data_IF_867632225134
#
_entry.id   IF_867632225134
#
_cell.length_a   1.000
_cell.length_b   1.000
_cell.length_c   1.000
_cell.angle_alpha   90.00
_cell.angle_beta   90.00
_cell.angle_gamma   90.00
#
_symmetry.space_group_name_H-M   'P 1'
#
loop_
_entity.id
_entity.type
_entity.pdbx_description
1 polymer ?
#
# COMPACT_ATOMS: atom_id res chain seq x y z
N UNK A 1 6.28 8.73 -4.13
CA UNK A 1 6.09 8.71 -5.27
C UNK A 1 4.73 8.87 -5.84
N UNK A 2 4.39 9.32 -6.94
CA UNK A 2 3.43 9.50 -7.86
C UNK A 2 2.36 7.78 -7.48
N UNK A 3 2.43 6.80 -7.00
CA UNK A 3 1.39 5.81 -7.13
C UNK A 3 1.58 5.99 -5.23
N UNK A 4 2.03 6.59 -4.93
CA UNK A 4 1.82 6.66 -2.97
C UNK A 4 0.83 7.01 -2.88
N UNK A 5 0.70 9.18 -3.75
CA UNK A 5 -0.19 9.94 -3.48
C UNK A 5 -1.69 9.67 -4.03
N UNK A 6 -1.64 8.39 -5.03
CA UNK A 6 -2.58 8.09 -5.84
C UNK A 6 -3.26 7.16 -4.89
N UNK A 7 -2.39 6.30 -4.08
CA UNK A 7 -3.57 5.26 -3.12
C UNK A 7 -3.77 6.15 -1.73
N UNK A 8 -2.82 7.43 -1.03
CA UNK A 8 -3.83 8.20 -0.24
C UNK A 8 -4.60 8.66 -0.51
N UNK A 9 -4.80 8.87 -2.02
CA UNK A 9 -6.62 9.88 -2.29
C UNK A 9 -7.57 8.28 -2.32
N UNK A 10 -6.95 7.22 -2.51
CA UNK A 10 -8.11 6.39 -2.69
C UNK A 10 -8.53 5.74 -0.73
N UNK A 11 -7.43 5.65 -0.21
CA UNK A 11 -7.55 5.68 1.42
C UNK A 11 -8.45 7.06 2.21
N UNK A 12 -8.13 8.24 1.45
CA UNK A 12 -9.29 9.35 1.76
C UNK A 12 -10.75 9.19 1.82
N UNK A 13 -11.06 8.29 0.72
CA UNK A 13 -12.46 8.56 -0.31
C UNK A 13 -12.81 7.10 0.68
N UNK A 14 -12.41 6.18 1.33
CA UNK A 14 -12.64 5.03 2.10
C UNK A 14 -12.34 4.91 3.19
N UNK A 15 -11.70 5.97 3.71
CA UNK A 15 -11.20 6.33 5.38
C UNK A 15 -12.50 5.86 6.57
N UNK A 16 -13.60 6.63 6.34
CA UNK A 16 -14.88 6.42 6.84
C UNK A 16 -15.33 4.77 6.99
N UNK A 17 -14.81 3.95 6.07
CA UNK A 17 -15.29 2.70 6.13
C UNK A 17 -14.53 1.59 6.82
N UNK A 18 -15.58 0.68 7.45
CA UNK A 18 -14.85 -0.13 8.55
C UNK A 18 -14.10 -0.81 8.00
N UNK A 19 -15.00 -1.59 6.86
CA UNK A 19 -13.99 -2.89 5.91
C UNK A 19 -13.08 -2.40 5.16
N UNK A 20 -12.43 -1.06 5.50
CA UNK A 20 -11.24 -0.90 4.62
C UNK A 20 -9.83 -0.56 5.61
N UNK A 21 -9.23 -0.86 4.80
CA UNK A 21 -7.73 -0.23 5.86
C UNK A 21 -6.58 -0.15 4.88
N UNK A 22 -5.91 0.18 5.08
CA UNK A 22 -4.44 0.81 4.24
C UNK A 22 -3.29 1.10 4.99
N UNK A 23 -2.42 0.04 4.91
CA UNK A 23 -1.50 0.11 5.72
C UNK A 23 -0.38 0.30 4.77
N UNK A 24 0.85 1.53 4.84
CA UNK A 24 2.06 1.47 4.35
C UNK A 24 3.49 0.66 5.07
N UNK A 25 4.17 -0.21 4.25
CA UNK A 25 5.10 -0.65 5.01
C UNK A 25 6.67 -0.22 4.07
N UNK A 26 7.49 0.10 4.62
CA UNK A 26 8.62 0.80 4.34
C UNK A 26 9.80 -0.02 4.35
N UNK A 27 10.33 -0.59 3.16
CA UNK A 27 11.34 -1.68 3.20
C UNK A 27 12.34 -1.05 3.61
N UNK A 28 13.22 -1.54 4.45
CA UNK A 28 14.42 -1.88 5.12
C UNK A 28 15.25 -0.32 5.04
N UNK A 29 14.14 0.52 5.73
CA UNK A 29 14.68 1.92 5.89
C UNK A 29 14.34 2.35 7.59
N UNK A 30 15.40 3.25 8.24
CA UNK A 30 15.41 3.48 9.75
C UNK A 30 13.84 4.46 9.88
N UNK A 31 13.91 4.16 11.08
CA UNK A 31 12.76 4.69 11.80
C UNK A 31 12.48 6.47 11.63
N UNK A 32 13.99 7.14 11.56
CA UNK A 32 13.63 8.19 11.17
C UNK A 32 13.21 8.83 9.95
N UNK A 33 13.62 8.06 9.04
CA UNK A 33 12.84 8.01 7.51
C UNK A 33 11.52 8.08 7.64
N UNK A 34 10.78 7.25 8.01
CA UNK A 34 9.66 6.71 7.79
C UNK A 34 8.99 8.03 8.88
N UNK A 35 9.33 8.42 9.47
CA UNK A 35 9.01 9.36 10.33
C UNK A 35 9.30 10.66 9.81
N UNK A 36 9.96 11.40 9.02
CA UNK A 36 10.16 11.97 8.03
C UNK A 36 8.80 12.15 6.69
N UNK A 37 9.36 10.70 6.23
CA UNK A 37 7.79 10.94 4.89
C UNK A 37 6.79 10.62 5.66
N UNK A 38 6.44 10.42 6.48
CA UNK A 38 5.12 10.74 7.47
C UNK A 38 4.58 11.99 7.55
N UNK A 39 5.68 12.98 8.38
CA UNK A 39 5.41 14.14 8.06
C UNK A 39 5.04 15.25 6.57
N UNK A 40 6.50 14.92 5.62
CA UNK A 40 6.21 15.62 4.81
C UNK A 40 5.18 15.24 3.72
N UNK A 41 4.61 14.34 3.94
CA UNK A 41 3.64 13.75 3.00
C UNK A 41 2.29 14.15 3.60
N UNK A 42 2.29 13.79 4.56
CA UNK A 42 1.13 14.15 5.47
C UNK A 42 -0.47 12.90 5.56
N UNK A 43 0.43 12.09 5.00
CA UNK A 43 -0.33 10.72 5.24
C UNK A 43 -1.05 10.19 6.83
N UNK A 44 -2.52 10.29 6.66
CA UNK A 44 -2.86 9.46 7.76
C UNK A 44 -3.09 7.81 8.05
N UNK A 45 -2.69 7.32 7.02
CA UNK A 45 -2.50 5.96 7.29
C UNK A 45 -1.66 5.17 8.16
N UNK A 46 -1.61 3.87 8.97
CA UNK A 46 -0.26 3.40 9.84
C UNK A 46 0.78 3.26 8.20
N UNK A 47 1.80 3.52 8.73
CA UNK A 47 3.30 3.39 8.02
C UNK A 47 4.09 2.69 9.46
N UNK A 48 4.83 1.45 8.95
CA UNK A 48 5.26 0.23 9.23
C UNK A 48 6.52 0.09 8.75
N UNK A 49 7.83 -0.43 9.59
CA UNK A 49 8.96 -0.90 9.39
C UNK A 49 9.41 -2.23 8.91
N UNK A 50 9.51 -2.53 7.73
CA UNK A 50 10.17 -3.56 7.35
C UNK A 50 11.91 -3.93 7.05
N UNK A 51 12.46 -4.09 8.57
CA UNK A 51 13.66 -4.34 8.95
C UNK A 51 14.38 -5.54 8.06
N UNK A 52 15.64 -5.22 6.98
CA UNK A 52 15.76 -6.72 6.18
C UNK A 52 15.16 -7.03 5.00
N UNK A 53 14.05 -5.87 5.26
CA UNK A 53 12.95 -6.65 3.95
C UNK A 53 12.07 -7.98 4.17
N UNK A 54 12.32 -8.76 5.55
CA UNK A 54 11.75 -9.61 5.42
C UNK A 54 10.07 -9.71 5.51
N UNK A 55 9.33 -8.53 5.49
CA UNK A 55 8.04 -8.68 5.22
C UNK A 55 7.80 -8.39 3.50
N UNK A 56 8.67 -7.66 2.64
CA UNK A 56 8.69 -7.62 1.73
C UNK A 56 9.03 -8.79 0.55
N UNK A 57 9.62 -9.81 1.16
CA UNK A 57 10.23 -10.69 0.60
C UNK A 57 8.96 -11.89 0.46
N UNK A 58 8.23 -11.51 1.38
CA UNK A 58 7.35 -12.77 1.29
C UNK A 58 6.11 -12.50 0.21
N UNK A 59 6.59 -10.69 -0.27
CA UNK A 59 5.53 -11.02 -1.52
C UNK A 59 6.31 -10.70 -3.12
N UNK A 60 7.45 -10.70 -2.89
CA UNK A 60 8.29 -10.02 -4.24
C UNK A 60 10.02 -10.79 -3.23
N UNK A 61 10.44 -10.84 -4.59
CA UNK A 61 12.22 -10.74 -4.32
C UNK A 61 13.15 -9.67 -3.58
N UNK A 62 13.64 -10.07 -2.68
CA UNK A 62 13.79 -9.15 -1.90
C UNK A 62 14.65 -7.82 -1.93
N UNK A 63 15.48 -7.81 -3.55
CA UNK A 63 15.94 -6.76 -4.06
C UNK A 63 15.12 -6.37 -5.11
N UNK A 64 13.95 -6.72 -5.49
CA UNK A 64 13.13 -5.70 -6.29
C UNK A 64 12.67 -4.31 -6.24
N UNK A 65 12.16 -3.96 -7.18
CA UNK A 65 11.97 -2.72 -7.06
C UNK A 65 10.57 -2.84 -5.88
N UNK A 66 10.83 -1.41 -5.22
CA UNK A 66 10.06 -1.46 -4.09
C UNK A 66 8.65 -1.01 -4.46
N UNK A 67 8.07 -0.26 -4.92
CA UNK A 67 6.59 0.38 -5.14
C UNK A 67 5.26 -1.33 -5.38
N UNK A 68 5.09 -1.73 -4.18
CA UNK A 68 4.38 -2.95 -4.32
C UNK A 68 3.20 -2.68 -3.76
N UNK A 69 1.87 -2.60 -4.36
CA UNK A 69 0.25 -2.97 -3.76
C UNK A 69 0.12 -4.56 -3.59
N UNK A 70 -0.36 -4.71 -2.37
CA UNK A 70 -1.23 -5.91 -2.05
C UNK A 70 -2.41 -5.75 -1.56
N UNK A 71 -3.57 -6.45 -2.61
CA UNK A 71 -4.79 -6.43 -1.82
C UNK A 71 -5.30 -7.69 -1.16
N UNK A 72 -5.69 -7.64 -0.34
CA UNK A 72 -6.22 -9.30 0.70
C UNK A 72 -7.67 -8.89 0.61
N UNK A 73 -8.41 -9.95 0.90
CA UNK A 73 -9.42 -10.09 1.24
C UNK A 73 -10.02 -10.09 2.35
N UNK A 74 -11.06 -10.04 2.80
CA UNK A 74 -11.52 -10.56 4.45
C UNK A 74 -11.01 -11.98 4.81
N UNK A 75 -11.01 -12.64 3.92
CA UNK A 75 -10.31 -14.36 4.41
C UNK A 75 -9.09 -14.07 4.41
N UNK A 76 -8.12 -12.91 4.24
CA UNK A 76 -6.47 -12.98 4.11
C UNK A 76 -5.95 -13.58 3.09
N UNK A 77 -7.41 -13.62 1.63
CA UNK A 77 -6.75 -13.64 0.59
C UNK A 77 -6.31 -12.86 -0.13
N UNK A 78 -4.79 -13.34 -0.94
CA UNK A 78 -4.04 -11.75 -2.11
C UNK A 78 -5.16 -12.44 -3.16
N UNK A 79 -5.66 -11.23 -3.76
CA UNK A 79 -6.40 -11.04 -4.91
C UNK A 79 -5.90 -9.65 -5.66
N UNK A 80 -4.77 -9.37 -5.33
CA UNK A 80 -4.30 -8.50 -6.14
C UNK A 80 -3.18 -8.16 -6.11
N UNK A 81 -1.86 -7.85 -6.89
CA UNK A 81 -0.47 -7.59 -6.89
C UNK A 81 -0.51 -6.50 -7.50
N UNK A 82 0.01 -5.51 -7.68
CA UNK A 82 0.31 -4.48 -8.29
C UNK A 82 2.58 -4.18 -8.42
N UNK A 83 3.08 -3.81 -9.20
CA UNK A 83 4.44 -3.37 -9.19
C UNK A 83 4.51 -2.31 -9.77
N UNK A 84 5.33 -1.18 -9.20
CA UNK A 84 6.29 0.20 -9.63
C UNK A 84 4.47 1.12 -10.22
N UNK A 85 5.20 1.95 -10.67
CA UNK A 85 3.87 2.48 -10.68
C UNK A 85 3.14 2.11 -12.11
N UNK A 86 2.14 1.85 -12.98
CA UNK A 86 1.75 1.59 -14.02
C UNK A 86 -0.02 2.20 -13.70
N UNK A 87 0.03 2.96 -14.47
CA UNK A 87 -1.14 3.67 -14.68
C UNK A 87 -2.50 2.43 -15.42
N UNK A 88 -2.50 1.61 -15.95
CA UNK A 88 -3.57 0.54 -16.21
C UNK A 88 -3.82 -0.33 -15.09
N UNK A 89 -2.36 -0.80 -14.53
CA UNK A 89 -2.31 -1.70 -13.12
C UNK A 89 -3.07 -1.02 -11.84
N UNK A 90 -2.62 0.29 -11.44
CA UNK A 90 -3.24 0.96 -10.71
C UNK A 90 -4.45 1.43 -10.95
N UNK A 91 -4.81 1.57 -12.08
CA UNK A 91 -6.53 1.83 -12.07
C UNK A 91 -7.55 0.25 -11.78
N UNK A 92 -7.14 -0.78 -12.55
CA UNK A 92 -7.74 -1.94 -12.62
C UNK A 92 -7.60 -2.50 -10.64
N UNK A 93 -6.69 -1.66 -10.02
CA UNK A 93 -6.36 -2.18 -8.43
C UNK A 93 -7.42 -0.86 -8.13
N UNK A 94 -8.21 0.04 -7.85
CA UNK A 94 -8.73 0.93 -7.75
C UNK A 94 -10.19 0.41 -7.98
N UNK A 95 -10.59 -0.48 -9.23
CA UNK A 95 -11.80 -0.86 -9.50
C UNK A 95 -11.75 -2.31 -8.79
N UNK A 96 -10.99 -2.84 -8.05
CA UNK A 96 -10.90 -3.86 -7.75
C UNK A 96 -11.43 -3.53 -5.97
N UNK A 97 -10.75 -2.40 -5.47
CA UNK A 97 -11.07 -2.19 -4.11
C UNK A 97 -12.47 -1.86 -4.16
N UNK A 98 -12.71 -0.83 -5.09
CA UNK A 98 -14.45 -0.20 -5.04
C UNK A 98 -15.64 -0.90 -5.39
N UNK A 99 -15.16 -2.35 -6.08
CA UNK A 99 -16.12 -3.16 -6.33
C UNK A 99 -16.18 -4.40 -4.62
N UNK A 100 -14.99 -4.65 -4.32
CA UNK A 100 -14.73 -5.20 -3.07
C UNK A 100 -15.63 -4.32 -1.57
N UNK A 101 -15.81 -3.19 -1.95
CA UNK A 101 -16.88 -2.20 -0.46
C UNK A 101 -17.98 -2.19 -0.81
N UNK A 102 -18.17 -2.29 -2.39
CA UNK A 102 -19.80 -1.48 -2.74
C UNK A 102 -20.66 -3.32 -2.42
N UNK A 103 -19.83 -4.43 -2.04
CA UNK A 103 -20.89 -5.99 -2.00
C UNK A 103 -21.41 -5.69 -0.88
#
# INVERSE_FOLDING_TARGET
SRGLGDVYKRQLKHKSNPDFMLIGIDRDEPLEKVIAFGKSTGVTYPLGLDPGADIFAKYALRKAGITRNVLIDKEGRIVKLTRLYNPEEFASLVKEIDGMLSE
#
